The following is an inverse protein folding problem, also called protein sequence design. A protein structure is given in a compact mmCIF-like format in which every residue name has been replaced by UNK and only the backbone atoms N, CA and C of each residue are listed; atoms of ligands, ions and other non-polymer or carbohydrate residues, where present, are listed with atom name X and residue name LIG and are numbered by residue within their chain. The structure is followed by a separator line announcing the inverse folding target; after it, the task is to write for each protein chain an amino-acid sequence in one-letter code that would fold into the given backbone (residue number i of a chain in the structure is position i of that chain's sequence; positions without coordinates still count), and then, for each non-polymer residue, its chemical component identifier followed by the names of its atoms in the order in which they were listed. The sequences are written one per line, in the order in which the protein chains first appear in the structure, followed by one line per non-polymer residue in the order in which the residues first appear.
data_IF_633013749706
#
_entry.id   IF_633013749706
#
_cell.length_a   1.000
_cell.length_b   1.000
_cell.length_c   1.000
_cell.angle_alpha   90.00
_cell.angle_beta   90.00
_cell.angle_gamma   90.00
#
_symmetry.space_group_name_H-M   'P 1'
#
loop_
_entity.id
_entity.type
_entity.pdbx_description
1 polymer ?
#
# COMPACT_ATOMS: atom_id res chain seq x y z
N UNK A 1 2.63 -22.52 10.98
CA UNK A 1 3.58 -22.06 10.56
C UNK A 1 3.91 -21.17 11.68
N UNK A 2 5.44 -21.41 12.56
CA UNK A 2 5.28 -20.00 13.81
C UNK A 2 7.08 -19.48 12.51
N UNK A 3 6.01 -18.12 12.10
CA UNK A 3 7.40 -17.24 11.82
C UNK A 3 7.70 -16.24 12.47
N UNK A 4 9.23 -16.54 12.50
CA UNK A 4 10.18 -15.07 13.38
C UNK A 4 9.77 -14.12 13.69
N UNK A 5 9.35 -14.03 15.07
CA UNK A 5 9.13 -12.68 15.05
C UNK A 5 10.10 -11.40 14.86
N UNK A 6 10.73 -11.03 13.76
CA UNK A 6 11.50 -10.18 13.69
C UNK A 6 10.76 -8.46 13.48
N UNK A 7 11.59 -7.79 14.01
CA UNK A 7 11.06 -6.56 14.21
C UNK A 7 10.80 -5.78 12.52
N UNK A 8 9.95 -5.55 11.94
CA UNK A 8 9.67 -5.14 10.50
C UNK A 8 10.19 -3.46 10.73
N UNK A 9 11.10 -2.83 10.06
CA UNK A 9 11.31 -1.28 9.99
C UNK A 9 10.62 -0.75 9.50
N UNK A 10 9.25 0.34 10.24
CA UNK A 10 8.86 0.99 9.67
C UNK A 10 8.87 1.45 8.16
N UNK A 11 7.84 1.81 7.43
CA UNK A 11 8.16 2.11 5.60
C UNK A 11 8.13 0.88 5.08
N UNK A 12 8.51 -0.20 5.36
CA UNK A 12 8.84 -1.36 4.86
C UNK A 12 7.80 -2.33 4.76
N UNK A 13 6.42 -1.89 5.31
CA UNK A 13 5.36 -2.54 5.02
C UNK A 13 4.22 -2.27 4.80
N UNK A 14 3.58 -2.51 3.40
CA UNK A 14 2.46 -2.54 2.77
C UNK A 14 1.46 -3.19 2.25
N UNK A 15 0.33 -2.93 2.52
CA UNK A 15 -1.04 -3.37 2.21
C UNK A 15 -1.75 -2.78 0.85
N UNK A 16 -1.70 -4.60 0.11
CA UNK A 16 -2.25 -4.03 -1.31
C UNK A 16 -3.34 -4.64 -1.42
N UNK A 17 -4.43 -3.83 -2.12
CA UNK A 17 -6.05 -4.21 -2.15
C UNK A 17 -6.86 -2.93 -3.20
N UNK A 18 -7.86 -3.53 -2.98
CA UNK A 18 -8.92 -2.56 -4.39
C UNK A 18 -10.02 -2.17 -3.50
N UNK A 19 -9.72 -1.67 -2.54
CA UNK A 19 -11.27 -1.50 -1.59
C UNK A 19 -11.06 -0.30 -0.20
N UNK A 20 -12.13 0.26 -0.17
CA UNK A 20 -11.54 1.40 1.25
C UNK A 20 -11.52 0.61 2.50
N UNK A 21 -11.81 -0.33 2.79
CA UNK A 21 -11.02 -1.51 4.03
C UNK A 21 -9.42 -1.45 3.99
N UNK A 22 -8.99 -1.73 2.95
CA UNK A 22 -7.99 -2.13 2.74
C UNK A 22 -6.72 -1.10 3.14
N UNK A 23 -7.63 0.01 2.24
CA UNK A 23 -6.76 1.64 2.75
C UNK A 23 -6.97 1.55 4.29
N UNK A 24 -8.76 1.62 4.97
CA UNK A 24 -8.48 1.41 6.42
C UNK A 24 -7.44 0.89 7.38
N UNK A 25 -7.39 -0.51 6.64
CA UNK A 25 -6.73 -1.40 7.50
C UNK A 25 -5.12 -1.26 7.78
N UNK A 26 -4.67 -0.52 6.51
CA UNK A 26 -3.25 -0.18 6.74
C UNK A 26 -2.87 0.92 7.14
N UNK A 27 -3.81 2.14 7.61
CA UNK A 27 -3.67 3.27 8.59
C UNK A 27 -3.59 2.53 9.74
N UNK A 28 -4.62 2.27 10.19
CA UNK A 28 -4.76 1.41 11.28
C UNK A 28 -3.33 0.60 12.31
N UNK A 29 -2.54 0.05 10.99
CA UNK A 29 -1.07 -0.24 11.23
C UNK A 29 -0.17 0.18 10.88
N UNK A 30 -0.16 1.57 10.59
CA UNK A 30 0.88 2.06 10.21
C UNK A 30 1.44 2.13 8.97
N UNK A 31 0.68 0.98 8.00
CA UNK A 31 1.52 0.36 7.17
C UNK A 31 1.62 1.55 5.96
N UNK A 32 1.90 1.88 4.48
CA UNK A 32 1.24 1.95 3.11
C UNK A 32 0.43 1.48 2.62
N UNK A 33 -0.37 2.18 1.89
CA UNK A 33 -1.82 1.27 0.88
C UNK A 33 -1.08 1.27 -0.17
N UNK A 34 -0.96 0.34 -1.07
CA UNK A 34 -1.32 0.55 -2.83
C UNK A 34 -2.84 -0.24 -3.11
N UNK A 35 -3.28 0.61 -3.94
CA UNK A 35 -4.72 0.51 -3.95
C UNK A 35 -4.54 0.10 -5.54
N UNK A 36 -5.25 -1.03 -6.24
CA UNK A 36 -5.07 -1.38 -6.98
C UNK A 36 -6.73 -1.03 -8.03
N UNK A 37 -7.18 -0.34 -8.81
CA UNK A 37 -8.37 -0.32 -9.04
C UNK A 37 -9.06 -1.32 -10.02
N UNK A 38 -8.72 -2.37 -9.98
CA UNK A 38 -9.62 -3.56 -11.06
C UNK A 38 -11.02 -3.76 -10.12
N UNK A 39 -11.06 -3.59 -8.68
CA UNK A 39 -12.19 -3.39 -8.35
C UNK A 39 -13.37 -2.90 -8.78
N UNK A 40 -14.19 -2.90 -7.85
CA UNK A 40 -15.60 -2.01 -8.13
C UNK A 40 -15.34 -0.77 -7.74
N UNK A 41 -14.73 -0.69 -6.58
CA UNK A 41 -13.83 0.89 -6.31
C UNK A 41 -12.77 1.23 -7.23
N UNK A 42 -13.62 2.67 -7.52
CA UNK A 42 -12.51 3.47 -8.69
C UNK A 42 -11.36 4.62 -8.35
N UNK A 43 -10.43 4.67 -9.09
CA UNK A 43 -9.39 5.46 -8.93
C UNK A 43 -9.85 6.64 -7.96
N UNK A 44 -10.59 7.11 -8.20
CA UNK A 44 -10.92 8.74 -7.40
C UNK A 44 -11.35 8.58 -6.03
N UNK A 45 -12.19 7.41 -5.69
CA UNK A 45 -13.14 6.79 -4.71
C UNK A 45 -11.51 6.37 -3.67
N UNK A 46 -10.67 5.72 -4.40
CA UNK A 46 -9.70 4.97 -3.48
C UNK A 46 -8.87 6.20 -2.89
N UNK A 47 -8.42 7.25 -3.71
CA UNK A 47 -7.26 8.07 -3.54
C UNK A 47 -8.39 9.01 -2.58
N UNK A 48 -9.32 9.31 -2.63
CA UNK A 48 -10.40 9.92 -1.16
C UNK A 48 -10.47 9.27 0.00
N UNK A 49 -10.24 8.04 -0.32
CA UNK A 49 -9.96 7.05 1.05
C UNK A 49 -8.27 7.78 1.64
N UNK A 50 -7.82 8.03 1.60
CA UNK A 50 -6.13 8.45 1.18
C UNK A 50 -5.05 7.43 1.17
N UNK A 51 -5.42 6.59 0.16
CA UNK A 51 -4.50 5.80 -0.62
C UNK A 51 -3.40 5.93 -0.23
N UNK A 52 -1.99 5.79 -0.07
CA UNK A 52 -0.50 6.25 -0.61
C UNK A 52 -0.42 6.62 -2.21
N UNK A 53 -0.55 4.67 -2.61
CA UNK A 53 -0.97 5.02 -4.25
C UNK A 53 -1.66 4.35 -4.73
N UNK A 54 -2.04 5.20 -5.62
CA UNK A 54 -3.51 4.32 -6.54
C UNK A 54 -3.11 3.97 -7.88
N UNK A 55 -3.12 2.78 -8.39
CA UNK A 55 -2.54 2.06 -9.38
C UNK A 55 -3.92 1.32 -10.37
N UNK A 56 -4.21 1.84 -11.75
CA UNK A 56 -5.46 1.35 -12.55
C UNK A 56 -5.13 -0.24 -12.19
N UNK A 57 -4.25 -1.27 -12.38
CA UNK A 57 -3.97 -2.16 -12.98
C UNK A 57 -2.39 -2.58 -12.06
N UNK A 58 -3.00 -4.24 -10.93
CA UNK A 58 -1.31 -4.46 -10.85
C UNK A 58 0.00 -4.49 -12.10
N UNK A 59 0.59 -3.91 -11.53
CA UNK A 59 1.99 -4.08 -12.82
C UNK A 59 2.45 -5.09 -12.88
N UNK A 60 3.38 -5.94 -13.74
CA UNK A 60 4.23 -6.90 -13.66
C UNK A 60 5.49 -6.94 -12.27
N UNK A 61 5.71 -7.77 -11.70
CA UNK A 61 6.61 -7.98 -10.44
C UNK A 61 7.58 -7.17 -10.65
N UNK A 62 8.57 -7.00 -11.91
CA UNK A 62 9.88 -5.87 -11.61
C UNK A 62 9.48 -4.44 -11.59
N UNK A 63 8.20 -4.11 -12.09
CA UNK A 63 7.64 -2.82 -11.95
C UNK A 63 7.22 -2.33 -10.64
N UNK A 64 6.49 -3.81 -10.03
CA UNK A 64 6.09 -3.46 -8.73
C UNK A 64 7.33 -3.63 -7.74
N UNK A 65 7.94 -3.87 -7.83
CA UNK A 65 9.48 -4.00 -7.06
C UNK A 65 10.35 -2.42 -6.90
N UNK A 66 10.07 -1.98 -8.27
CA UNK A 66 10.78 -0.91 -8.62
C UNK A 66 9.24 0.66 -7.49
N UNK A 67 8.59 -0.09 -8.10
CA UNK A 67 7.47 0.65 -7.42
C UNK A 67 7.89 1.34 -5.69
N UNK A 68 7.82 -0.17 -4.85
CA UNK A 68 8.15 -0.71 -3.67
C UNK A 68 9.32 -0.19 -2.83
N UNK A 69 10.76 -0.26 -3.80
CA UNK A 69 11.71 0.34 -3.30
C UNK A 69 12.26 1.91 -3.39
N UNK A 70 10.99 2.59 -4.19
CA UNK A 70 11.33 4.28 -3.62
C UNK A 70 11.60 4.57 -2.13
N UNK A 71 12.35 5.29 -2.05
CA UNK A 71 12.87 6.15 -0.76
C UNK A 71 11.88 6.59 -0.34
N UNK A 72 11.98 6.51 1.07
CA UNK A 72 11.23 6.69 2.10
C UNK A 72 10.68 8.52 2.14
N UNK A 73 10.29 8.88 1.49
CA UNK A 73 10.17 10.52 1.31
C UNK A 73 10.15 10.80 3.01
N UNK A 74 11.16 11.26 4.59
CA UNK A 74 11.03 11.34 5.71
C UNK A 74 9.60 12.58 5.65
N UNK A 75 8.53 12.52 5.45
CA UNK A 75 8.02 13.48 5.79
C UNK A 75 7.67 13.57 7.44
N UNK A 76 7.63 14.70 7.82
CA UNK A 76 8.10 15.29 9.28
C UNK A 76 6.51 14.64 10.31
N UNK A 77 7.46 14.25 10.94
CA UNK A 77 6.27 13.57 12.49
C UNK A 77 4.97 15.22 12.45
#
# INVERSE_FOLDING_TARGET
QRFPQAAIESGHVFVVGDTPHDIDCAQAIGARTIAVATGVYKAPELQSHGAWRVLDTLPPPGEFEALIDLPVESGAR
#
